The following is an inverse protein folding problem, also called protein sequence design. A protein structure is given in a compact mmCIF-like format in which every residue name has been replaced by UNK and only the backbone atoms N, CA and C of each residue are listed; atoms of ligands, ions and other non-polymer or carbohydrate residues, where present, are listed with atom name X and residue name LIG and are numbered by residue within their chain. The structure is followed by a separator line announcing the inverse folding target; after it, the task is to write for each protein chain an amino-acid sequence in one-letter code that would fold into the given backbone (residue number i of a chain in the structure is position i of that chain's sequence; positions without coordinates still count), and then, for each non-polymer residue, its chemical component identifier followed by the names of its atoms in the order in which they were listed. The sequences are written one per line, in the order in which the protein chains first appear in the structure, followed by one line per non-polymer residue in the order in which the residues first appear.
data_IF_392596250571
#
_entry.id   IF_392596250571
#
_cell.length_a   1.000
_cell.length_b   1.000
_cell.length_c   1.000
_cell.angle_alpha   90.00
_cell.angle_beta   90.00
_cell.angle_gamma   90.00
#
_symmetry.space_group_name_H-M   'P 1'
#
loop_
_entity.id
_entity.type
_entity.pdbx_description
1 polymer ?
#
# COMPACT_ATOMS: atom_id res chain seq x y z
N UNK A 1 13.12 -17.89 -38.48
CA UNK A 1 13.79 -16.63 -39.05
C UNK A 1 13.92 -15.23 -38.25
N UNK A 2 14.57 -15.71 -37.13
CA UNK A 2 15.27 -14.63 -36.28
C UNK A 2 16.99 -14.66 -36.15
N UNK A 3 17.72 -15.39 -36.67
CA UNK A 3 19.03 -15.25 -35.98
C UNK A 3 19.77 -13.90 -37.21
N UNK A 4 18.76 -13.60 -38.20
CA UNK A 4 19.41 -12.62 -39.64
C UNK A 4 19.75 -11.64 -38.96
N UNK A 5 19.19 -10.94 -37.89
CA UNK A 5 18.98 -9.29 -37.90
C UNK A 5 19.95 -9.03 -36.50
N UNK A 6 20.16 -9.83 -35.41
CA UNK A 6 21.30 -10.03 -34.30
C UNK A 6 22.70 -10.06 -35.32
N UNK A 7 22.91 -10.35 -36.55
CA UNK A 7 23.88 -10.04 -37.27
C UNK A 7 23.95 -9.05 -38.00
N UNK A 8 23.41 -8.44 -38.02
CA UNK A 8 23.57 -7.07 -38.57
C UNK A 8 23.64 -5.55 -37.63
N UNK A 9 23.16 -5.67 -36.39
CA UNK A 9 23.38 -5.02 -35.30
C UNK A 9 24.98 -5.27 -34.75
N UNK A 10 25.55 -5.83 -34.93
CA UNK A 10 27.16 -6.61 -34.83
C UNK A 10 27.53 -5.82 -35.93
N UNK A 11 27.61 -6.40 -36.88
CA UNK A 11 28.68 -5.73 -38.25
C UNK A 11 28.30 -4.00 -38.08
N UNK A 12 26.65 -3.28 -37.00
CA UNK A 12 26.84 -2.05 -37.61
C UNK A 12 27.52 -1.27 -36.67
N UNK A 13 27.87 -1.93 -35.39
CA UNK A 13 28.65 -1.41 -34.17
C UNK A 13 30.26 -1.43 -34.56
N UNK A 14 30.63 -2.80 -34.68
CA UNK A 14 31.69 -3.27 -35.61
C UNK A 14 32.37 -2.14 -36.94
N UNK A 15 31.49 -2.01 -38.05
CA UNK A 15 31.59 -0.58 -38.74
C UNK A 15 31.75 0.30 -38.39
N UNK A 16 31.25 1.16 -37.35
CA UNK A 16 31.03 1.95 -36.80
C UNK A 16 32.71 2.67 -35.88
N UNK A 17 33.16 1.35 -35.11
CA UNK A 17 34.01 1.33 -34.35
C UNK A 17 35.45 1.72 -35.41
N UNK A 18 35.25 0.96 -36.38
CA UNK A 18 36.42 0.77 -37.68
C UNK A 18 36.51 2.28 -37.84
N UNK A 19 35.42 2.78 -38.55
CA UNK A 19 35.16 4.42 -39.03
C UNK A 19 36.08 5.26 -38.05
N UNK A 20 36.91 4.81 -36.66
CA UNK A 20 37.31 5.89 -36.18
C UNK A 20 38.91 5.95 -35.81
N UNK A 21 39.50 5.44 -37.18
CA UNK A 21 40.61 5.61 -36.81
C UNK A 21 41.62 5.83 -37.52
N UNK A 22 41.14 6.65 -38.28
CA UNK A 22 41.70 7.53 -39.50
C UNK A 22 41.27 8.81 -39.76
N UNK A 23 41.67 9.77 -38.72
CA UNK A 23 42.56 11.37 -38.56
C UNK A 23 42.38 11.86 -37.73
N UNK A 24 43.69 12.23 -37.56
CA UNK A 24 44.27 13.07 -36.19
C UNK A 24 43.63 14.24 -35.52
N UNK A 25 42.84 14.52 -36.62
CA UNK A 25 42.04 16.03 -36.21
C UNK A 25 40.33 15.63 -36.27
N UNK A 26 39.82 15.25 -37.16
CA UNK A 26 38.61 15.01 -36.98
C UNK A 26 38.24 13.82 -36.45
N UNK A 27 38.86 12.62 -36.07
CA UNK A 27 38.34 11.79 -34.27
C UNK A 27 38.09 12.64 -32.94
N UNK A 28 38.33 13.81 -32.68
CA UNK A 28 38.35 14.21 -31.55
C UNK A 28 36.99 14.67 -31.64
N UNK A 29 36.71 15.48 -32.68
CA UNK A 29 35.32 16.20 -32.81
C UNK A 29 34.08 15.02 -32.61
N UNK A 30 34.95 14.20 -33.72
CA UNK A 30 33.91 12.84 -33.58
C UNK A 30 33.65 12.07 -32.43
N UNK A 31 34.86 11.88 -31.52
CA UNK A 31 34.83 11.29 -30.23
C UNK A 31 34.13 12.30 -28.93
N UNK A 32 34.11 13.55 -29.06
CA UNK A 32 33.43 14.48 -28.10
C UNK A 32 32.28 14.86 -29.06
N UNK A 33 31.43 14.82 -29.94
CA UNK A 33 30.06 14.59 -30.33
C UNK A 33 29.98 12.89 -29.78
N UNK A 34 30.21 12.36 -30.19
CA UNK A 34 29.81 10.55 -29.26
C UNK A 34 29.86 10.38 -27.87
N UNK A 35 30.57 10.40 -27.31
CA UNK A 35 30.31 11.15 -25.74
C UNK A 35 29.29 11.54 -25.41
N UNK A 36 28.98 12.71 -25.94
CA UNK A 36 27.89 14.27 -25.62
C UNK A 36 26.62 12.99 -25.72
N UNK A 37 26.33 12.62 -27.06
CA UNK A 37 25.21 11.72 -27.25
C UNK A 37 24.98 10.17 -26.76
N UNK A 38 26.09 9.85 -26.24
CA UNK A 38 25.71 8.07 -25.45
C UNK A 38 25.34 8.95 -23.88
N UNK A 39 26.53 10.06 -23.23
CA UNK A 39 26.02 10.44 -22.20
C UNK A 39 24.57 11.08 -21.94
N UNK A 40 24.18 11.43 -23.06
CA UNK A 40 22.73 12.27 -23.35
C UNK A 40 21.29 11.29 -23.39
N UNK A 41 21.70 9.78 -24.09
CA UNK A 41 21.14 8.74 -23.77
C UNK A 41 21.54 7.71 -22.69
N UNK A 42 22.03 7.86 -22.35
CA UNK A 42 22.11 7.19 -20.71
C UNK A 42 21.26 8.01 -19.59
N UNK A 43 21.70 9.37 -19.70
CA UNK A 43 20.72 10.27 -18.84
C UNK A 43 19.54 9.99 -19.48
N UNK A 44 18.62 9.97 -20.58
CA UNK A 44 17.50 9.73 -20.93
C UNK A 44 16.89 8.33 -20.81
N UNK A 45 17.62 7.22 -20.42
CA UNK A 45 17.06 5.94 -19.61
C UNK A 45 17.15 5.86 -18.76
N UNK A 46 17.90 6.65 -17.60
CA UNK A 46 17.69 6.95 -16.35
C UNK A 46 16.93 7.70 -15.57
N UNK A 47 16.29 9.00 -16.63
CA UNK A 47 14.51 9.27 -16.44
C UNK A 47 13.68 8.23 -17.03
N UNK A 48 13.94 7.75 -17.48
CA UNK A 48 12.62 6.98 -18.05
C UNK A 48 12.40 5.90 -16.86
N UNK A 49 13.33 4.95 -16.68
CA UNK A 49 13.50 4.25 -15.46
C UNK A 49 13.25 4.89 -14.12
N UNK A 50 13.37 5.92 -13.99
CA UNK A 50 13.12 6.67 -12.32
C UNK A 50 11.64 6.77 -12.76
N UNK A 51 11.78 7.33 -13.91
CA UNK A 51 9.82 7.49 -13.82
C UNK A 51 8.86 6.38 -14.01
N UNK A 52 9.51 5.19 -14.93
CA UNK A 52 8.59 3.79 -14.67
C UNK A 52 8.38 3.28 -12.67
N UNK A 53 9.90 3.54 -12.42
CA UNK A 53 9.88 3.27 -11.04
C UNK A 53 8.72 3.80 -10.00
N UNK A 54 9.01 5.22 -10.30
CA UNK A 54 8.15 6.17 -9.28
C UNK A 54 6.32 5.70 -9.98
N UNK A 55 5.93 6.10 -11.31
CA UNK A 55 4.66 5.14 -11.54
C UNK A 55 4.42 4.37 -10.65
N UNK A 56 5.17 3.09 -11.02
CA UNK A 56 5.14 1.65 -10.12
C UNK A 56 4.83 1.53 -8.50
N UNK A 57 5.29 2.76 -7.81
CA UNK A 57 5.40 3.24 -6.32
C UNK A 57 3.82 3.85 -6.24
N UNK A 58 3.68 4.42 -6.89
CA UNK A 58 2.15 5.69 -7.04
C UNK A 58 1.33 4.51 -7.25
N UNK A 59 1.37 3.87 -8.12
CA UNK A 59 0.26 2.95 -8.19
C UNK A 59 -0.19 1.85 -7.21
N UNK A 60 0.98 1.52 -6.36
CA UNK A 60 1.15 0.69 -5.71
C UNK A 60 0.52 1.21 -4.21
N UNK A 61 0.87 2.57 -4.31
CA UNK A 61 0.40 2.88 -2.80
C UNK A 61 -0.70 3.46 -2.34
N UNK A 62 -1.35 3.86 -4.06
CA UNK A 62 -2.65 3.94 -4.52
C UNK A 62 -3.35 3.30 -4.12
N UNK A 63 -3.18 1.69 -4.28
CA UNK A 63 -3.85 0.74 -4.72
C UNK A 63 -3.86 0.31 -3.11
N UNK A 64 -2.87 0.47 -2.25
CA UNK A 64 -3.12 -0.11 -1.27
C UNK A 64 -4.57 0.20 -0.10
N UNK A 65 -4.98 1.36 -0.29
CA UNK A 65 -5.82 2.25 0.32
C UNK A 65 -7.22 1.35 0.15
N UNK A 66 -7.50 1.08 -1.09
CA UNK A 66 -9.06 0.06 -0.89
C UNK A 66 -9.31 -1.27 -0.75
N UNK A 67 -7.96 -1.75 0.23
CA UNK A 67 -7.80 -3.22 0.64
C UNK A 67 -7.93 -2.98 2.17
N UNK A 68 -6.88 -1.70 2.79
CA UNK A 68 -7.34 -1.68 4.17
C UNK A 68 -8.42 -0.98 4.45
N UNK A 69 -9.42 -0.57 3.66
CA UNK A 69 -10.55 0.36 3.99
C UNK A 69 -11.53 -0.95 4.37
N UNK A 70 -11.43 -2.00 3.40
CA UNK A 70 -12.32 -3.07 3.23
C UNK A 70 -12.10 -4.54 4.06
N UNK A 71 -10.89 -4.40 4.73
CA UNK A 71 -10.22 -5.02 5.59
C UNK A 71 -10.71 -4.68 7.26
N UNK A 72 -10.21 -3.06 7.40
CA UNK A 72 -11.01 -2.29 8.38
C UNK A 72 -12.95 -2.88 8.76
N UNK A 73 -13.98 -2.73 7.47
CA UNK A 73 -15.24 -2.12 7.64
C UNK A 73 -15.51 -4.34 7.45
N UNK A 74 -14.99 -5.10 7.64
CA UNK A 74 -14.99 -6.42 7.49
C UNK A 74 -15.03 -6.53 9.22
N UNK A 75 -13.75 -6.20 9.41
CA UNK A 75 -13.45 -6.44 11.54
C UNK A 75 -14.74 -5.64 12.21
N UNK A 76 -14.54 -4.47 11.97
CA UNK A 76 -15.81 -3.73 12.27
C UNK A 76 -17.45 -4.43 12.01
N UNK A 77 -17.79 -4.45 11.11
CA UNK A 77 -19.09 -5.51 10.98
C UNK A 77 -19.12 -6.84 11.92
N UNK A 78 -18.19 -7.89 11.56
CA UNK A 78 -18.04 -8.90 12.46
C UNK A 78 -17.75 -8.39 14.11
N UNK A 79 -17.06 -7.54 14.46
CA UNK A 79 -17.49 -7.36 15.63
C UNK A 79 -18.49 -6.79 16.37
N UNK A 80 -19.28 -5.64 15.33
CA UNK A 80 -20.76 -5.44 15.52
C UNK A 80 -22.06 -6.69 15.56
N UNK A 81 -21.44 -7.98 14.99
CA UNK A 81 -22.36 -9.28 15.03
C UNK A 81 -22.18 -9.81 16.04
N UNK A 82 -20.87 -9.99 16.88
CA UNK A 82 -20.72 -10.01 17.92
C UNK A 82 -21.03 -9.71 19.60
N UNK A 83 -21.32 -8.08 19.01
CA UNK A 83 -21.70 -7.64 19.95
C UNK A 83 -23.36 -7.51 20.27
N UNK A 84 -23.44 -7.76 19.10
CA UNK A 84 -25.34 -8.12 18.97
C UNK A 84 -25.33 -9.41 19.73
N UNK A 85 -25.06 -10.52 18.99
CA UNK A 85 -25.19 -11.93 19.72
C UNK A 85 -25.24 -12.26 21.18
N UNK A 86 -24.24 -11.10 21.95
CA UNK A 86 -23.93 -11.66 23.27
C UNK A 86 -24.62 -11.01 23.89
N UNK A 87 -25.38 -9.51 23.37
CA UNK A 87 -26.58 -9.00 23.51
C UNK A 87 -27.89 -9.88 23.94
N UNK A 88 -28.02 -10.47 22.21
CA UNK A 88 -29.48 -11.39 22.77
C UNK A 88 -29.01 -12.13 23.37
N UNK A 89 -27.73 -12.96 24.03
CA UNK A 89 -27.97 -14.57 24.86
C UNK A 89 -28.14 -14.00 26.61
N UNK A 90 -27.62 -12.44 26.80
CA UNK A 90 -27.81 -12.11 28.11
C UNK A 90 -28.93 -11.85 28.01
N UNK A 91 -29.53 -11.06 27.35
CA UNK A 91 -30.84 -10.22 27.56
C UNK A 91 -31.33 -10.30 28.79
N UNK A 92 -32.13 -11.68 28.22
CA UNK A 92 -33.31 -12.20 29.19
C UNK A 92 -32.56 -12.22 30.31
N UNK A 93 -31.23 -12.72 30.75
CA UNK A 93 -30.69 -12.86 32.21
C UNK A 93 -31.09 -11.71 32.56
N UNK A 94 -30.28 -10.52 32.48
CA UNK A 94 -30.01 -9.26 32.74
C UNK A 94 -31.45 -8.39 32.82
N UNK A 95 -32.38 -8.90 32.61
CA UNK A 95 -34.09 -8.44 32.53
C UNK A 95 -34.42 -9.10 33.87
N UNK A 96 -34.40 -10.68 33.77
CA UNK A 96 -35.08 -11.29 34.66
C UNK A 96 -34.55 -10.63 36.08
N UNK A 97 -32.80 -10.13 36.15
CA UNK A 97 -32.66 -10.27 37.49
C UNK A 97 -32.65 -8.72 37.50
N UNK A 98 -32.84 -8.04 36.87
CA UNK A 98 -33.33 -6.10 37.17
C UNK A 98 -34.39 -5.95 38.13
N UNK A 99 -35.53 -6.90 37.06
CA UNK A 99 -36.74 -6.75 37.46
C UNK A 99 -37.07 -8.12 38.95
N UNK A 100 -35.86 -8.63 38.87
CA UNK A 100 -36.03 -9.83 40.43
C UNK A 100 -35.59 -8.89 41.65
N UNK A 101 -34.82 -7.67 41.68
CA UNK A 101 -34.17 -6.51 42.62
C UNK A 101 -35.25 -5.62 42.70
N UNK A 102 -35.89 -5.25 41.07
CA UNK A 102 -36.89 -3.89 41.62
C UNK A 102 -37.99 -4.15 42.40
N UNK A 103 -38.63 -5.78 42.28
CA UNK A 103 -39.38 -6.08 42.93
C UNK A 103 -39.32 -6.93 44.13
N UNK A 104 -38.06 -6.93 45.09
CA UNK A 104 -37.54 -7.31 45.88
C UNK A 104 -37.47 -6.37 47.10
N UNK A 105 -38.57 -5.39 46.97
CA UNK A 105 -39.07 -4.01 48.60
C UNK A 105 -38.95 -4.92 49.83
N UNK A 106 -37.86 -4.97 50.35
CA UNK A 106 -37.29 -5.27 51.69
C UNK A 106 -37.45 -3.57 52.28
N UNK A 107 -39.01 -3.48 53.30
CA UNK A 107 -39.22 -2.31 54.00
C UNK A 107 -38.28 -2.35 55.62
N UNK A 108 -37.36 -1.23 55.72
CA UNK A 108 -36.74 -1.50 56.28
C UNK A 108 -36.76 -0.18 57.38
N UNK A 109 -36.85 -0.11 58.97
CA UNK A 109 -37.07 1.01 60.15
C UNK A 109 -35.64 1.48 59.62
N UNK A 110 -35.88 2.28 59.58
CA UNK A 110 -34.55 2.99 59.75
C UNK A 110 -33.98 3.35 61.09
N UNK A 111 -32.24 2.80 61.29
CA UNK A 111 -31.71 2.56 62.41
C UNK A 111 -32.05 3.22 63.74
N UNK A 112 -32.71 4.49 63.73
CA UNK A 112 -33.24 5.68 64.37
C UNK A 112 -34.29 5.77 64.74
N UNK A 113 -34.87 4.98 64.40
CA UNK A 113 -36.47 4.96 65.51
C UNK A 113 -36.34 4.23 66.76
N UNK A 114 -36.83 5.32 67.17
CA UNK A 114 -37.30 5.33 68.46
C UNK A 114 -38.76 5.08 68.88
N UNK A 115 -39.41 4.12 69.73
CA UNK A 115 -40.53 4.21 70.08
C UNK A 115 -40.62 5.54 71.84
N UNK A 116 -40.80 6.43 71.83
CA UNK A 116 -41.44 7.06 72.43
C UNK A 116 -42.78 6.22 73.45
N UNK A 117 -42.65 6.06 74.33
CA UNK A 117 -43.74 5.37 75.04
C UNK A 117 -44.00 6.84 75.99
#
# INVERSE_FOLDING_TARGET
MAVREENLLSVLSFSSSFALLRAPGAGKNRRLKQAKEEAQAEIEQYRLQREKEFKAKEAAALGSHGSCTTEVEKETQEKMSVIQQNFQKNREVVMSQLLSLVCDIKPEIHVNYRING
#
